data_IF_808731651932
#
_entry.id   IF_808731651932
#
_cell.length_a   1.000
_cell.length_b   1.000
_cell.length_c   1.000
_cell.angle_alpha   90.00
_cell.angle_beta   90.00
_cell.angle_gamma   90.00
#
_symmetry.space_group_name_H-M   'P 1'
#
loop_
_entity.id
_entity.type
_entity.pdbx_description
1 polymer ?
#
# COMPACT_ATOMS: atom_id res chain seq x y z
N UNK A 1 -29.79 74.61 4.52
CA UNK A 1 -28.64 74.19 4.74
C UNK A 1 -28.82 72.19 4.95
N UNK A 2 -29.07 71.26 4.12
CA UNK A 2 -27.93 70.54 3.41
C UNK A 2 -27.64 69.22 4.20
N UNK A 3 -28.18 68.12 3.43
CA UNK A 3 -28.20 66.39 3.57
C UNK A 3 -28.56 65.28 4.85
N UNK A 4 -28.96 64.46 4.86
CA UNK A 4 -29.34 63.98 3.50
C UNK A 4 -29.69 62.03 4.24
N UNK A 5 -30.97 61.52 3.25
CA UNK A 5 -31.16 60.45 3.11
C UNK A 5 -30.76 58.89 4.08
N UNK A 6 -31.96 58.17 4.38
CA UNK A 6 -31.44 56.55 4.63
C UNK A 6 -31.87 56.30 6.16
N UNK A 7 -33.31 55.44 6.30
CA UNK A 7 -33.46 54.04 5.40
C UNK A 7 -34.62 53.90 5.86
N UNK A 8 -35.79 53.18 4.85
CA UNK A 8 -35.84 51.60 4.33
C UNK A 8 -35.96 51.05 6.08
N UNK A 9 -37.18 50.48 6.03
CA UNK A 9 -38.11 49.41 5.67
C UNK A 9 -39.27 48.87 6.23
N UNK A 10 -40.81 49.15 5.29
CA UNK A 10 -41.97 49.00 5.80
C UNK A 10 -42.20 47.22 6.64
N UNK A 11 -42.99 47.02 7.35
CA UNK A 11 -43.69 45.90 8.08
C UNK A 11 -44.99 46.16 7.73
N UNK A 12 -45.36 44.94 7.25
CA UNK A 12 -47.27 44.33 7.22
C UNK A 12 -48.20 44.88 6.96
N UNK A 13 -48.91 44.78 6.09
CA UNK A 13 -50.14 44.36 5.45
C UNK A 13 -50.60 43.22 4.99
N UNK A 14 -51.80 42.92 5.79
CA UNK A 14 -52.36 41.78 5.89
C UNK A 14 -52.74 41.58 4.78
N UNK A 15 -52.98 39.95 4.61
CA UNK A 15 -54.30 39.61 3.70
C UNK A 15 -54.45 38.10 4.32
N UNK A 16 -55.07 37.90 5.53
CA UNK A 16 -56.16 36.82 5.73
C UNK A 16 -57.37 36.44 4.28
N UNK A 17 -57.28 35.65 3.92
CA UNK A 17 -58.63 34.95 2.97
C UNK A 17 -58.81 33.32 3.44
N UNK A 18 -59.41 33.16 4.46
CA UNK A 18 -60.32 32.10 4.70
C UNK A 18 -60.54 30.82 3.20
N UNK A 19 -60.25 29.57 3.79
CA UNK A 19 -61.41 28.67 3.14
C UNK A 19 -60.87 27.66 4.35
N UNK A 20 -62.28 27.48 5.12
CA UNK A 20 -62.31 26.49 6.02
C UNK A 20 -62.86 25.28 5.11
N UNK A 21 -62.34 23.85 4.52
CA UNK A 21 -63.16 22.70 3.94
C UNK A 21 -62.06 21.78 4.75
N UNK A 22 -62.98 20.48 5.46
CA UNK A 22 -62.48 19.48 5.61
C UNK A 22 -60.95 19.17 6.16
N UNK A 23 -61.08 18.99 7.73
CA UNK A 23 -60.05 18.06 8.36
C UNK A 23 -60.09 16.96 7.79
N UNK A 24 -59.68 16.73 6.73
CA UNK A 24 -59.02 15.51 5.96
C UNK A 24 -57.61 15.29 7.26
N UNK A 25 -57.78 14.18 8.39
CA UNK A 25 -56.50 14.06 8.92
C UNK A 25 -56.07 12.90 7.63
N UNK A 26 -54.97 13.78 7.33
CA UNK A 26 -53.93 12.57 6.54
C UNK A 26 -53.31 11.54 7.74
N UNK A 27 -53.16 10.56 7.71
CA UNK A 27 -52.44 10.06 8.48
C UNK A 27 -51.12 10.17 8.91
N UNK A 28 -50.48 10.98 9.70
CA UNK A 28 -49.00 11.08 9.78
C UNK A 28 -48.26 9.98 10.14
N UNK A 29 -48.65 8.86 9.22
CA UNK A 29 -47.21 8.03 9.18
C UNK A 29 -46.57 8.53 8.54
N UNK A 30 -45.45 9.48 8.91
CA UNK A 30 -44.35 9.90 8.37
C UNK A 30 -43.58 8.28 8.62
N UNK A 31 -43.73 7.62 7.76
CA UNK A 31 -42.26 6.38 7.50
C UNK A 31 -40.99 7.27 7.27
N UNK A 32 -40.35 7.73 8.16
CA UNK A 32 -38.98 7.96 8.03
C UNK A 32 -38.67 6.52 7.84
N UNK A 33 -38.00 6.73 6.25
CA UNK A 33 -37.34 5.63 5.98
C UNK A 33 -36.45 5.88 6.74
N UNK A 34 -36.24 4.48 7.83
CA UNK A 34 -34.59 4.31 8.28
C UNK A 34 -34.24 3.96 7.27
N UNK A 35 -33.36 4.88 7.30
CA UNK A 35 -31.84 4.59 6.11
C UNK A 35 -31.54 2.83 6.50
N UNK A 36 -31.93 1.94 5.52
CA UNK A 36 -30.92 0.87 5.67
C UNK A 36 -29.38 1.32 5.93
N UNK A 37 -28.94 -0.02 6.66
CA UNK A 37 -27.33 0.37 6.61
C UNK A 37 -27.02 0.12 5.10
N UNK A 38 -26.86 1.01 4.57
CA UNK A 38 -26.42 0.75 2.84
C UNK A 38 -25.15 0.80 3.17
N UNK A 39 -24.48 -0.39 3.26
CA UNK A 39 -22.87 -0.32 3.06
C UNK A 39 -22.33 0.01 1.70
N UNK A 40 -22.01 0.95 1.36
CA UNK A 40 -21.23 1.45 0.10
C UNK A 40 -19.81 0.66 0.48
N UNK A 41 -19.93 -0.51 -1.26
CA UNK A 41 -18.81 -1.10 -1.40
C UNK A 41 -17.90 -0.48 -2.48
N UNK A 42 -16.59 -1.26 -2.38
CA UNK A 42 -16.23 -0.62 -3.97
C UNK A 42 -16.26 -1.85 -4.90
N UNK A 43 -15.92 -1.38 -6.31
CA UNK A 43 -16.16 -2.45 -6.94
C UNK A 43 -14.74 -3.30 -7.74
N UNK A 44 -15.20 -4.53 -7.70
CA UNK A 44 -13.00 -4.56 -8.09
C UNK A 44 -12.98 -4.62 -8.97
N UNK A 45 -11.45 -5.00 -9.34
CA UNK A 45 -10.76 -3.98 -10.06
C UNK A 45 -10.93 -4.93 -11.57
N UNK A 46 -11.70 -6.20 -11.09
CA UNK A 46 -12.29 -7.23 -12.88
C UNK A 46 -13.70 -6.67 -12.95
N UNK A 47 -14.50 -6.30 -12.27
CA UNK A 47 -15.78 -5.03 -12.57
C UNK A 47 -15.54 -4.20 -13.40
N UNK A 48 -14.59 -3.42 -13.36
CA UNK A 48 -14.63 -2.18 -13.95
C UNK A 48 -13.28 -2.16 -15.33
N UNK A 49 -14.20 -1.88 -16.58
CA UNK A 49 -12.95 -1.42 -17.47
C UNK A 49 -13.02 -0.77 -18.19
N UNK A 50 -12.12 0.55 -17.91
CA UNK A 50 -11.52 1.60 -18.77
C UNK A 50 -11.79 1.54 -20.17
N UNK A 51 -12.69 2.45 -20.54
CA UNK A 51 -12.16 2.63 -22.58
C UNK A 51 -11.81 4.11 -22.89
N UNK A 52 -11.52 4.81 -21.91
CA UNK A 52 -10.74 5.76 -22.41
C UNK A 52 -9.67 5.53 -23.37
N UNK A 53 -9.28 5.80 -24.36
CA UNK A 53 -8.15 5.86 -25.36
C UNK A 53 -7.11 6.00 -24.56
N UNK A 54 -6.87 7.77 -23.70
CA UNK A 54 -5.41 7.69 -23.01
C UNK A 54 -5.15 6.92 -22.24
N UNK A 55 -6.19 6.33 -21.28
CA UNK A 55 -5.98 5.55 -20.31
C UNK A 55 -5.36 4.18 -20.69
N UNK A 56 -5.90 4.04 -21.53
CA UNK A 56 -6.07 2.51 -22.02
C UNK A 56 -4.33 2.37 -22.75
N UNK A 57 -4.18 3.49 -23.64
CA UNK A 57 -2.49 3.68 -23.94
C UNK A 57 -1.69 3.39 -22.39
N UNK A 58 -2.02 4.37 -21.53
CA UNK A 58 -1.75 4.59 -20.27
C UNK A 58 -0.81 3.26 -19.68
N UNK A 59 -2.25 2.46 -19.85
CA UNK A 59 -2.13 1.32 -19.13
C UNK A 59 -1.17 0.50 -20.06
N UNK A 60 -1.23 0.16 -21.39
CA UNK A 60 -0.40 -0.71 -22.43
C UNK A 60 1.44 -0.31 -21.69
N UNK A 61 1.49 1.07 -21.75
CA UNK A 61 2.66 1.58 -21.13
C UNK A 61 3.17 0.90 -19.78
N UNK A 62 2.22 0.95 -18.97
CA UNK A 62 2.26 0.06 -17.62
C UNK A 62 2.31 -1.31 -18.00
N UNK A 63 1.70 -1.96 -18.68
CA UNK A 63 2.46 -3.58 -18.36
C UNK A 63 3.59 -3.79 -19.37
N UNK A 64 4.13 -2.95 -20.51
CA UNK A 64 4.87 -3.19 -21.18
C UNK A 64 6.14 -2.90 -19.84
N UNK A 65 6.12 -2.24 -19.56
CA UNK A 65 7.30 -1.45 -18.45
C UNK A 65 7.23 -2.77 -17.41
N UNK A 66 6.10 -3.18 -16.64
CA UNK A 66 6.36 -4.26 -15.44
C UNK A 66 6.49 -5.65 -16.25
N UNK A 67 6.53 -5.77 -17.59
CA UNK A 67 7.24 -7.18 -18.01
C UNK A 67 8.77 -7.18 -18.34
N UNK A 68 9.22 -6.25 -18.10
CA UNK A 68 10.33 -5.55 -18.56
C UNK A 68 11.49 -5.75 -17.74
N UNK A 69 11.01 -6.27 -16.23
CA UNK A 69 11.54 -6.09 -15.02
C UNK A 69 12.42 -7.72 -14.97
N UNK A 70 13.53 -7.94 -15.13
CA UNK A 70 14.37 -9.27 -14.28
C UNK A 70 14.03 -9.50 -13.28
N UNK A 71 13.67 -10.81 -13.05
CA UNK A 71 13.18 -11.24 -11.14
C UNK A 71 14.22 -11.78 -10.66
N UNK A 72 15.40 -11.97 -11.46
CA UNK A 72 16.36 -12.35 -10.49
C UNK A 72 17.04 -11.02 -10.00
N UNK A 73 17.07 -10.08 -10.74
CA UNK A 73 17.75 -8.90 -10.69
C UNK A 73 16.78 -8.27 -9.27
N UNK A 74 15.65 -8.24 -9.33
CA UNK A 74 14.77 -7.92 -8.38
C UNK A 74 14.58 -8.78 -7.03
N UNK A 75 15.42 -10.26 -7.03
CA UNK A 75 15.77 -10.98 -6.06
C UNK A 75 16.91 -10.78 -5.11
N UNK A 76 17.98 -9.74 -6.54
CA UNK A 76 19.05 -10.59 -5.87
C UNK A 76 19.91 -9.76 -4.31
N UNK A 77 19.20 -8.91 -3.90
CA UNK A 77 19.13 -8.11 -2.62
C UNK A 77 19.02 -8.85 -1.55
N UNK A 78 17.65 -9.44 -1.66
CA UNK A 78 17.41 -10.68 -0.85
C UNK A 78 17.96 -11.59 -0.59
N UNK A 79 18.57 -12.14 -1.55
CA UNK A 79 19.62 -13.57 -1.77
C UNK A 79 20.79 -13.19 -1.05
N UNK A 80 20.95 -12.07 -1.51
CA UNK A 80 22.54 -11.64 -0.71
C UNK A 80 22.18 -11.14 0.57
N UNK A 81 21.06 -10.67 1.39
CA UNK A 81 20.79 -11.04 1.91
C UNK A 81 20.42 -12.21 3.39
N UNK A 82 19.82 -13.50 2.42
CA UNK A 82 19.36 -14.57 2.91
C UNK A 82 21.44 -15.11 2.70
N UNK A 83 22.54 -14.47 2.35
CA UNK A 83 23.54 -15.38 2.15
C UNK A 83 23.45 -16.34 1.53
N UNK A 84 22.75 -16.28 0.22
CA UNK A 84 22.01 -17.08 -1.03
C UNK A 84 22.87 -17.24 -2.29
N UNK A 85 23.20 -17.65 -3.28
CA UNK A 85 23.76 -17.43 -4.69
C UNK A 85 22.64 -16.47 -5.44
N UNK A 86 23.34 -15.86 -5.83
CA UNK A 86 22.46 -14.62 -6.86
C UNK A 86 22.39 -15.29 -8.17
N UNK A 87 22.80 -16.13 -8.59
CA UNK A 87 23.28 -16.87 -10.00
C UNK A 87 23.65 -15.65 -10.86
N UNK A 88 24.30 -14.88 -10.44
CA UNK A 88 25.50 -13.87 -11.06
C UNK A 88 24.54 -12.72 -11.40
N UNK A 89 23.39 -12.53 -10.65
CA UNK A 89 22.75 -11.57 -11.10
C UNK A 89 23.15 -10.46 -10.71
N UNK A 90 22.75 -9.08 -10.98
CA UNK A 90 23.50 -7.75 -10.47
C UNK A 90 22.36 -6.89 -9.81
N UNK A 91 22.17 -6.35 -8.65
CA UNK A 91 21.06 -5.29 -8.41
C UNK A 91 20.42 -4.44 -9.52
N UNK A 92 19.68 -4.07 -9.01
CA UNK A 92 18.92 -2.81 -10.32
C UNK A 92 20.10 -1.40 -9.88
N UNK A 93 20.34 -0.64 -10.64
CA UNK A 93 21.00 0.85 -10.19
C UNK A 93 19.97 1.56 -9.43
N UNK A 94 20.21 3.08 -8.92
CA UNK A 94 19.77 3.32 -8.58
C UNK A 94 19.31 3.17 -6.92
N UNK A 95 18.20 3.41 -6.44
CA UNK A 95 17.93 3.27 -5.22
C UNK A 95 17.86 1.89 -4.61
N UNK A 96 18.02 0.90 -5.23
CA UNK A 96 17.95 -0.89 -5.16
C UNK A 96 19.20 -1.61 -4.79
N UNK A 97 19.99 -0.57 -5.32
CA UNK A 97 21.36 -0.93 -4.82
C UNK A 97 21.98 0.04 -3.65
N UNK A 98 21.09 0.91 -2.76
CA UNK A 98 21.25 1.30 -1.25
C UNK A 98 20.68 0.31 0.06
N UNK A 99 20.86 1.46 0.97
CA UNK A 99 19.89 1.31 1.89
C UNK A 99 18.39 1.03 2.22
N UNK A 100 17.79 1.35 0.94
CA UNK A 100 16.29 1.51 1.04
C UNK A 100 15.70 0.13 -0.01
N UNK A 101 17.24 -0.39 -0.31
CA UNK A 101 16.39 -1.29 -1.49
C UNK A 101 15.52 -2.49 -0.97
N UNK A 102 14.22 -2.85 -1.71
CA UNK A 102 13.41 -4.20 -1.26
C UNK A 102 11.92 -2.93 -1.59
N UNK A 103 12.09 -1.37 -1.33
CA UNK A 103 11.01 -0.99 -1.44
C UNK A 103 10.49 -0.84 -2.94
N UNK A 104 10.91 -1.00 -4.15
CA UNK A 104 10.82 -0.85 -5.23
C UNK A 104 9.78 -2.37 -5.64
N UNK A 105 10.64 -3.54 -4.66
CA UNK A 105 9.75 -4.65 -4.87
C UNK A 105 8.50 -4.78 -4.32
N UNK A 106 8.20 -4.32 -3.22
CA UNK A 106 6.92 -3.89 -2.60
C UNK A 106 6.00 -3.64 -3.07
N UNK A 107 6.20 -2.05 -3.95
CA UNK A 107 5.39 -1.62 -5.18
C UNK A 107 4.98 -2.34 -6.07
N UNK A 108 6.27 -3.23 -6.88
CA UNK A 108 6.41 -3.66 -8.01
C UNK A 108 5.12 -5.04 -7.84
N UNK A 109 5.20 -5.37 -6.38
CA UNK A 109 4.32 -6.96 -5.97
C UNK A 109 2.86 -6.45 -6.20
N UNK A 110 2.70 -5.16 -5.69
CA UNK A 110 1.20 -4.32 -5.68
C UNK A 110 0.55 -3.98 -7.29
N UNK A 111 1.60 -4.12 -8.05
CA UNK A 111 1.30 -3.21 -9.32
C UNK A 111 1.34 -4.39 -9.94
N UNK A 112 1.95 -5.46 -9.94
CA UNK A 112 1.84 -6.75 -10.76
C UNK A 112 0.59 -7.21 -10.59
N UNK A 113 0.18 -7.26 -9.41
CA UNK A 113 -1.11 -7.80 -8.50
C UNK A 113 -2.53 -7.17 -9.32
N UNK A 114 -2.56 -5.85 -9.05
CA UNK A 114 -3.41 -5.23 -9.58
C UNK A 114 -3.40 -5.42 -11.47
N UNK A 115 -2.40 -5.14 -12.04
CA UNK A 115 -2.73 -5.22 -13.15
C UNK A 115 -3.08 -6.71 -13.79
N UNK A 116 -2.63 -8.15 -12.93
CA UNK A 116 -3.01 -9.05 -13.29
C UNK A 116 -4.36 -8.67 -13.14
N UNK A 117 -5.38 -8.16 -12.48
CA UNK A 117 -6.74 -8.84 -12.28
C UNK A 117 -7.47 -7.56 -13.28
N UNK A 118 -6.94 -6.81 -14.07
CA UNK A 118 -7.27 -6.01 -14.97
C UNK A 118 -7.79 -6.68 -16.56
N UNK A 119 -9.65 -6.72 -16.85
CA UNK A 119 -9.93 -7.05 -17.66
C UNK A 119 -9.23 -7.04 -18.93
N UNK A 120 -8.56 -5.90 -19.64
CA UNK A 120 -7.87 -6.06 -20.89
C UNK A 120 -6.82 -6.84 -20.79
N UNK A 121 -6.39 -7.10 -19.88
CA UNK A 121 -5.28 -8.11 -20.26
C UNK A 121 -5.25 -9.42 -21.36
N UNK A 122 -4.50 -9.00 -21.98
CA UNK A 122 -4.19 -10.75 -22.80
C UNK A 122 -4.35 -12.00 -21.85
N UNK A 123 -4.11 -12.94 -22.65
CA UNK A 123 -4.40 -14.20 -21.70
C UNK A 123 -2.94 -14.49 -21.58
N UNK A 124 -1.49 -13.83 -22.65
CA UNK A 124 -0.38 -13.96 -22.77
C UNK A 124 0.30 -13.15 -21.75
N UNK A 125 -0.03 -11.70 -21.55
CA UNK A 125 0.42 -11.12 -20.63
C UNK A 125 -0.14 -11.11 -19.39
N UNK A 126 -1.16 -11.77 -18.92
CA UNK A 126 -1.59 -12.21 -17.77
C UNK A 126 -0.62 -13.48 -16.96
N UNK A 127 -0.47 -14.15 -17.89
CA UNK A 127 -0.01 -15.76 -17.34
C UNK A 127 1.59 -14.97 -17.74
N UNK A 128 1.91 -13.97 -18.46
CA UNK A 128 3.39 -13.81 -17.57
C UNK A 128 3.26 -13.03 -16.70
N UNK A 129 2.52 -12.08 -16.08
CA UNK A 129 2.65 -11.57 -14.77
C UNK A 129 2.38 -12.26 -13.26
N UNK A 130 1.32 -13.32 -13.70
CA UNK A 130 1.24 -14.30 -12.56
C UNK A 130 2.70 -15.02 -12.95
N UNK A 131 3.79 -15.41 -13.53
CA UNK A 131 4.86 -16.24 -13.50
C UNK A 131 5.63 -15.26 -13.36
N UNK A 132 5.55 -13.96 -12.99
CA UNK A 132 6.54 -12.94 -12.60
C UNK A 132 6.54 -12.92 -11.05
N UNK A 133 5.07 -12.93 -10.69
CA UNK A 133 4.55 -13.23 -8.62
C UNK A 133 5.34 -14.48 -8.53
N UNK A 134 4.63 -15.09 -9.28
CA UNK A 134 4.92 -16.66 -8.86
C UNK A 134 6.39 -17.08 -8.50
N UNK A 135 7.66 -16.23 -9.21
CA UNK A 135 9.21 -16.54 -9.39
C UNK A 135 9.42 -15.66 -8.08
N UNK A 136 8.73 -14.28 -8.14
CA UNK A 136 9.32 -13.31 -6.78
C UNK A 136 8.95 -14.00 -5.80
N UNK A 137 7.65 -14.61 -6.01
CA UNK A 137 7.21 -15.22 -4.47
C UNK A 137 7.99 -16.32 -3.93
N UNK A 138 8.74 -17.60 -4.65
CA UNK A 138 8.82 -18.30 -4.64
C UNK A 138 10.75 -17.88 -4.15
N UNK A 139 11.18 -16.83 -4.50
CA UNK A 139 12.47 -16.40 -4.63
C UNK A 139 12.72 -15.85 -3.44
N UNK A 140 11.63 -15.00 -3.08
CA UNK A 140 11.23 -14.51 -1.57
C UNK A 140 11.19 -15.48 -0.37
N UNK A 141 10.17 -16.51 -0.74
CA UNK A 141 10.20 -17.65 0.72
C UNK A 141 11.40 -18.23 0.63
N UNK A 142 11.92 -18.86 -0.12
CA UNK A 142 13.20 -18.97 0.36
C UNK A 142 14.43 -18.55 0.85
N UNK A 143 14.48 -16.53 0.60
CA UNK A 143 15.38 -16.13 1.16
C UNK A 143 14.69 -15.79 2.96
N UNK A 144 13.61 -15.49 2.84
CA UNK A 144 12.98 -15.50 4.00
C UNK A 144 13.24 -16.67 5.28
N UNK A 145 12.78 -18.10 4.85
CA UNK A 145 13.56 -19.53 5.39
C UNK A 145 14.83 -19.50 5.61
N UNK A 146 15.91 -18.93 4.27
CA UNK A 146 17.29 -19.12 4.65
C UNK A 146 17.67 -17.48 5.39
N UNK A 147 16.94 -17.01 6.06
CA UNK A 147 17.61 -15.34 6.53
C UNK A 147 18.36 -15.42 7.68
N UNK A 148 19.36 -14.71 8.00
CA UNK A 148 20.22 -14.68 8.53
C UNK A 148 19.65 -13.74 9.98
N UNK A 149 18.46 -12.72 9.67
CA UNK A 149 17.75 -12.02 10.88
C UNK A 149 17.02 -13.14 12.05
N UNK A 150 16.14 -12.47 12.59
CA UNK A 150 15.18 -13.14 13.53
C UNK A 150 14.33 -14.24 12.68
N UNK A 151 13.20 -14.78 12.94
CA UNK A 151 12.84 -15.20 12.31
C UNK A 151 11.83 -14.81 11.78
N UNK A 152 11.19 -15.07 10.52
CA UNK A 152 10.07 -14.25 9.68
C UNK A 152 11.14 -12.97 8.80
N UNK A 153 11.87 -12.73 9.14
CA UNK A 153 12.44 -11.33 8.71
C UNK A 153 13.05 -11.62 7.02
N UNK A 154 12.53 -10.78 6.29
CA UNK A 154 13.30 -11.07 5.04
C UNK A 154 13.44 -9.14 4.47
N UNK A 155 14.89 -8.97 3.57
CA UNK A 155 15.09 -7.85 3.60
C UNK A 155 16.25 -7.82 2.22
N UNK A 156 16.25 -6.67 1.23
CA UNK A 156 16.96 -6.26 0.39
C UNK A 156 17.88 -5.08 0.52
N UNK A 157 17.99 -4.85 1.42
CA UNK A 157 18.85 -3.26 1.53
C UNK A 157 20.27 -3.64 1.52
N UNK A 158 21.04 -2.71 1.09
CA UNK A 158 22.53 -2.76 1.24
C UNK A 158 23.56 -3.62 2.19
N UNK A 159 24.00 -4.47 2.52
CA UNK A 159 24.18 -5.34 3.99
C UNK A 159 25.23 -4.60 4.39
N UNK A 160 25.07 -3.66 5.67
CA UNK A 160 26.32 -2.72 6.30
C UNK A 160 27.28 -3.48 7.20
N UNK A 161 26.47 -4.78 7.31
CA UNK A 161 26.89 -6.10 8.64
C UNK A 161 26.95 -6.87 8.18
N UNK A 162 27.64 -8.28 8.17
CA UNK A 162 27.57 -9.46 7.46
C UNK A 162 27.11 -10.11 8.89
N UNK A 163 27.15 -10.02 9.91
CA UNK A 163 26.78 -10.81 11.02
C UNK A 163 25.63 -10.28 11.30
N UNK A 164 25.12 -8.90 11.14
CA UNK A 164 23.70 -8.42 11.47
C UNK A 164 23.11 -7.77 10.02
N UNK A 165 22.01 -8.70 9.44
CA UNK A 165 21.28 -8.15 8.87
C UNK A 165 19.44 -7.16 9.12
N UNK A 166 19.78 -7.27 10.15
CA UNK A 166 18.70 -6.57 10.63
C UNK A 166 19.25 -4.70 11.41
N UNK A 167 20.38 -4.50 11.05
CA UNK A 167 21.62 -3.36 11.63
C UNK A 167 20.84 -2.48 11.06
N UNK A 168 20.03 -1.84 9.96
CA UNK A 168 19.27 -0.53 9.74
C UNK A 168 18.26 -0.42 10.92
N UNK A 169 17.43 -1.36 11.42
CA UNK A 169 16.43 -1.46 12.80
C UNK A 169 16.69 -1.35 13.62
N UNK A 170 18.12 -1.45 13.92
CA UNK A 170 18.68 -1.16 15.22
C UNK A 170 19.23 0.27 15.28
N UNK A 171 19.31 0.60 14.13
CA UNK A 171 20.14 2.23 14.02
C UNK A 171 18.81 3.22 14.30
N UNK A 172 17.58 2.80 14.01
CA UNK A 172 16.88 3.52 13.85
C UNK A 172 16.23 3.91 15.38
N UNK A 173 16.26 2.42 15.98
CA UNK A 173 16.09 2.44 17.22
C UNK A 173 16.67 3.23 17.98
N UNK A 174 17.85 3.55 17.52
CA UNK A 174 18.76 4.94 18.49
C UNK A 174 18.73 6.35 18.03
N UNK A 175 17.50 6.40 16.97
CA UNK A 175 17.94 7.48 16.00
C UNK A 175 18.53 8.00 15.13
N UNK A 176 19.09 7.03 14.36
CA UNK A 176 20.27 7.08 13.68
C UNK A 176 19.99 6.70 12.11
N UNK A 177 20.11 7.72 11.49
CA UNK A 177 19.14 8.23 9.89
C UNK A 177 19.53 8.68 8.74
N UNK A 178 20.99 8.45 9.44
CA UNK A 178 22.15 9.16 7.83
C UNK A 178 21.67 8.36 7.41
N UNK A 179 21.53 8.42 5.87
CA UNK A 179 20.83 7.25 4.80
C UNK A 179 22.07 7.20 3.66
N UNK A 180 23.37 7.18 4.21
CA UNK A 180 24.66 6.44 3.56
C UNK A 180 25.12 5.52 4.00
N UNK A 181 25.22 6.01 5.63
CA UNK A 181 26.67 5.45 6.80
C UNK A 181 25.09 4.69 8.04
N UNK A 182 24.06 4.96 7.33
CA UNK A 182 23.15 4.59 9.35
C UNK A 182 22.31 3.64 8.71
N UNK A 183 21.30 4.25 8.30
CA UNK A 183 19.71 3.78 8.12
C UNK A 183 18.79 5.03 6.75
N UNK A 184 18.27 3.68 6.10
CA UNK A 184 17.30 4.74 5.22
C UNK A 184 15.46 4.40 5.92
N UNK A 185 15.01 4.91 6.09
CA UNK A 185 13.81 4.25 6.31
C UNK A 185 13.36 2.81 6.24
N UNK A 186 13.96 2.06 7.11
CA UNK A 186 13.79 0.81 7.14
C UNK A 186 12.13 0.46 7.22
N UNK A 187 11.30 0.92 8.02
CA UNK A 187 10.16 0.76 8.39
C UNK A 187 9.77 0.81 7.47
N UNK A 188 9.50 2.12 6.27
CA UNK A 188 8.96 2.54 5.30
C UNK A 188 8.97 1.46 4.06
N UNK A 189 10.01 0.75 3.74
CA UNK A 189 10.76 -0.30 3.27
C UNK A 189 9.81 -1.57 3.64
N UNK A 190 9.75 -1.64 4.60
CA UNK A 190 9.23 -2.73 5.09
C UNK A 190 7.77 -2.73 5.51
N UNK A 191 6.76 -1.81 5.15
CA UNK A 191 5.57 -1.44 4.63
C UNK A 191 5.17 -1.51 3.47
N UNK A 192 6.08 -1.77 2.47
CA UNK A 192 6.39 -1.42 0.88
C UNK A 192 6.16 -3.20 1.06
N UNK A 193 6.62 -3.67 1.58
CA UNK A 193 7.67 -5.60 1.42
C UNK A 193 5.13 -6.27 1.76
N UNK A 194 5.23 -5.63 3.27
CA UNK A 194 4.33 -6.42 3.49
C UNK A 194 2.83 -6.13 2.92
N UNK A 195 2.79 -4.61 2.59
CA UNK A 195 1.03 -4.30 1.55
C UNK A 195 1.54 -5.26 0.39
N UNK A 196 2.99 -4.99 -0.99
CA UNK A 196 2.68 -6.00 -1.71
C UNK A 196 2.32 -7.27 -1.98
N UNK A 197 2.85 -7.83 -0.48
CA UNK A 197 2.21 -8.90 -0.38
C UNK A 197 0.89 -9.57 0.06
N UNK A 198 0.43 -8.38 0.81
CA UNK A 198 -0.96 -8.62 1.32
C UNK A 198 -1.74 -8.23 -0.08
N UNK A 199 -1.53 -7.64 -1.00
CA UNK A 199 -2.15 -7.19 -2.35
C UNK A 199 -1.80 -8.43 -2.97
N UNK A 200 -0.94 -8.66 -3.42
CA UNK A 200 -0.72 -10.28 -4.10
C UNK A 200 -1.94 -10.91 -3.52
N UNK A 201 -1.53 -11.36 -2.10
CA UNK A 201 -2.59 -12.43 -1.72
C UNK A 201 -4.03 -11.79 -1.72
N UNK A 202 -4.57 -10.77 -1.60
CA UNK A 202 -6.08 -10.59 -1.67
C UNK A 202 -6.45 -10.26 -3.21
N UNK A 203 -5.88 -9.91 -4.38
CA UNK A 203 -5.95 -9.86 -5.46
C UNK A 203 -5.45 -11.30 -6.35
N UNK A 204 -5.20 -12.40 -5.89
CA UNK A 204 -4.19 -13.69 -6.83
C UNK A 204 -4.52 -14.65 -6.18
N UNK A 205 -5.10 -14.59 -4.77
CA UNK A 205 -5.17 -16.05 -3.83
C UNK A 205 -4.00 -16.58 -3.77
N UNK A 206 -3.03 -16.17 -4.33
CA UNK A 206 -1.36 -16.74 -3.75
C UNK A 206 -1.00 -17.13 -2.56
N UNK A 207 -0.99 -18.13 -1.67
CA UNK A 207 -1.08 -18.19 0.02
C UNK A 207 0.41 -18.05 0.24
N UNK A 208 1.53 -18.02 -1.13
CA UNK A 208 2.32 -18.03 -0.18
C UNK A 208 2.95 -16.67 -0.11
N UNK A 209 2.56 -15.89 -0.30
CA UNK A 209 2.40 -14.28 -0.62
C UNK A 209 2.31 -14.04 1.00
N UNK A 210 0.80 -14.61 1.64
CA UNK A 210 0.44 -14.16 2.98
C UNK A 210 1.43 -15.56 3.68
N UNK A 211 2.23 -16.37 3.42
CA UNK A 211 2.62 -17.01 4.43
C UNK A 211 4.12 -15.99 4.53
N UNK A 212 4.47 -15.37 3.42
CA UNK A 212 5.59 -14.35 3.87
C UNK A 212 5.28 -13.18 4.36
N UNK A 213 4.48 -12.52 3.77
CA UNK A 213 3.28 -11.56 5.09
C UNK A 213 3.17 -11.84 6.20
N UNK A 214 2.69 -13.18 6.51
CA UNK A 214 2.76 -13.22 8.04
C UNK A 214 3.78 -13.44 8.54
N UNK A 215 4.79 -13.93 8.32
CA UNK A 215 6.15 -14.05 9.04
C UNK A 215 6.95 -12.57 9.10
N UNK A 216 6.65 -11.79 8.17
CA UNK A 216 7.22 -10.35 8.42
C UNK A 216 6.17 -9.68 9.57
N UNK A 217 4.80 -9.99 9.84
CA UNK A 217 4.24 -9.29 10.99
C UNK A 217 4.52 -10.08 11.86
N UNK A 218 4.93 -11.03 12.15
CA UNK A 218 5.28 -11.80 13.12
C UNK A 218 6.63 -11.20 13.87
N UNK A 219 7.34 -11.06 12.88
CA UNK A 219 9.06 -10.34 13.06
C UNK A 219 8.77 -9.00 13.57
N UNK A 220 7.71 -7.97 12.83
CA UNK A 220 7.52 -6.61 13.43
C UNK A 220 6.75 -6.78 14.50
N UNK A 221 5.90 -7.86 15.20
CA UNK A 221 4.94 -7.78 16.11
C UNK A 221 6.24 -8.15 17.23
N UNK A 222 7.10 -9.28 17.14
CA UNK A 222 7.94 -9.40 18.22
C UNK A 222 9.00 -8.21 18.30
N UNK A 223 9.87 -7.86 17.82
CA UNK A 223 10.37 -6.52 17.90
C UNK A 223 9.56 -5.49 18.21
N UNK A 224 8.43 -4.95 17.76
CA UNK A 224 7.90 -3.48 18.30
C UNK A 224 7.46 -3.76 19.91
N UNK A 225 7.09 -5.08 20.13
CA UNK A 225 6.40 -5.10 21.39
C UNK A 225 7.44 -5.51 22.57
N UNK A 226 9.30 -5.54 22.44
CA UNK A 226 9.71 -5.27 23.26
C UNK A 226 10.55 -3.40 23.38
N UNK A 227 9.74 -2.78 22.58
CA UNK A 227 10.21 -1.44 23.02
C UNK A 227 9.33 -0.60 24.49
N UNK A 228 10.62 -0.08 24.87
CA UNK A 228 10.22 1.08 26.32
C UNK A 228 9.32 2.32 24.86
N UNK A 229 8.67 3.52 25.84
CA UNK A 229 7.83 4.39 25.08
C UNK A 229 9.29 5.09 24.31
N UNK A 230 9.92 5.43 24.81
CA UNK A 230 11.20 6.15 23.90
C UNK A 230 11.67 6.18 22.71
N UNK A 231 11.95 4.24 22.97
CA UNK A 231 12.47 3.98 21.62
C UNK A 231 11.17 3.96 20.61
N UNK A 232 9.58 3.89 20.74
CA UNK A 232 8.80 3.67 20.12
C UNK A 232 8.15 5.10 19.61
N UNK A 233 8.74 6.02 20.30
CA UNK A 233 8.32 7.42 19.88
C UNK A 233 9.71 8.15 18.73
N UNK A 234 10.49 7.74 19.22
CA UNK A 234 12.03 7.87 18.59
C UNK A 234 11.44 7.31 17.00
N UNK A 235 11.43 5.98 16.77
CA UNK A 235 11.05 5.02 15.94
C UNK A 235 9.73 5.13 14.72
N UNK A 236 8.86 6.09 15.49
CA UNK A 236 7.76 6.86 15.14
C UNK A 236 7.72 8.12 14.36
N UNK A 237 8.75 8.68 14.52
CA UNK A 237 9.51 9.86 14.87
C UNK A 237 10.33 10.15 12.97
N UNK A 238 10.64 8.69 12.82
CA UNK A 238 11.29 8.14 11.36
C UNK A 238 9.84 8.00 10.43
N UNK A 239 10.18 7.93 9.12
CA UNK A 239 9.42 8.01 7.90
C UNK A 239 9.31 6.48 7.85
N UNK A 240 7.87 5.43 8.52
CA UNK A 240 8.00 4.11 8.64
C UNK A 240 6.38 3.90 8.15
N UNK A 241 6.04 4.64 6.62
CA UNK A 241 5.16 4.73 5.67
C UNK A 241 3.64 4.80 6.29
N UNK A 242 2.86 3.45 6.08
CA UNK A 242 2.16 2.58 6.63
C UNK A 242 1.57 1.65 7.55
N UNK A 243 2.45 1.43 8.38
CA UNK A 243 2.50 -0.23 9.15
C UNK A 243 1.69 0.18 10.17
N UNK A 244 0.79 0.94 10.25
CA UNK A 244 0.02 1.50 11.50
C UNK A 244 -1.62 0.42 10.97
#
# INVERSE_FOLDING_TARGET
>A
MKQSILKRTAAAAAACALALSAGVRLPETVQTAKAADMKIEDFSLSDLTMTDPYCTNAFSKEISYLLSFDTNRLLCGFRENAKMNTFGAKRYGGWENTLIAGHTIGHYLSACAMAYQNPNLTGEQRQKLSGILDALLSGMQECQRNSKGKPGFLWAGQMKDQNNVEIQFDLVQQGKTNIINESWVPWYTMHKLIQGLVDVYNLTGKETAKDIASGLGDWTYNRCTSWNQQTHNTVLSIEYGGMN
#
